data_IF_769666805338
#
_entry.id   IF_769666805338
#
_cell.length_a   1.000
_cell.length_b   1.000
_cell.length_c   1.000
_cell.angle_alpha   90.00
_cell.angle_beta   90.00
_cell.angle_gamma   90.00
#
_symmetry.space_group_name_H-M   'P 1'
#
loop_
_entity.id
_entity.type
_entity.pdbx_description
1 polymer ?
#
# COMPACT_ATOMS: atom_id res chain seq x y z
N UNK A 1 -0.34 -14.98 -10.05
CA UNK A 1 0.73 -14.31 -9.28
C UNK A 1 0.64 -14.78 -8.35
N UNK A 2 1.77 -14.53 -7.13
CA UNK A 2 1.63 -14.24 -5.83
C UNK A 2 2.03 -13.13 -5.27
N UNK A 3 1.95 -12.65 -4.19
CA UNK A 3 1.53 -11.17 -3.58
C UNK A 3 2.64 -11.50 -2.03
N UNK A 4 2.92 -10.32 -1.96
CA UNK A 4 3.31 -9.91 -0.38
C UNK A 4 2.50 -8.75 -0.07
N UNK A 5 2.29 -8.61 1.06
CA UNK A 5 1.29 -7.39 1.41
C UNK A 5 2.96 -6.64 2.57
N UNK A 6 3.48 -5.82 2.50
CA UNK A 6 4.07 -4.89 3.49
C UNK A 6 3.45 -3.67 3.58
N UNK A 7 2.95 -3.48 5.03
CA UNK A 7 1.61 -2.75 5.47
C UNK A 7 2.40 -1.97 7.00
N UNK A 8 2.08 -0.79 7.22
CA UNK A 8 2.28 0.02 8.31
C UNK A 8 0.88 0.07 9.02
N UNK A 9 -0.17 -0.86 8.88
CA UNK A 9 -1.17 -1.25 9.47
C UNK A 9 -1.62 -0.63 11.12
N UNK A 10 -2.66 -0.37 11.67
CA UNK A 10 -3.02 0.12 13.05
C UNK A 10 -3.11 1.67 13.21
N UNK A 11 -2.48 2.64 11.88
CA UNK A 11 -2.22 4.33 12.46
C UNK A 11 -3.71 4.81 11.52
N UNK A 12 -4.10 4.21 10.12
CA UNK A 12 -4.70 4.39 9.23
C UNK A 12 -5.76 3.80 9.16
N UNK A 13 -6.80 3.23 8.57
CA UNK A 13 -7.95 2.15 8.50
C UNK A 13 -7.59 1.48 7.58
N UNK A 14 -7.25 2.24 6.43
CA UNK A 14 -7.41 2.20 4.71
C UNK A 14 -6.08 0.63 4.37
N UNK A 15 -5.33 0.26 5.59
CA UNK A 15 -4.54 -0.84 5.24
C UNK A 15 -5.04 -1.70 6.00
N UNK A 16 -6.13 -1.96 6.93
CA UNK A 16 -7.08 -2.80 6.95
C UNK A 16 -8.16 -3.23 5.89
N UNK A 17 -8.59 -2.00 5.30
CA UNK A 17 -9.68 -2.33 3.69
C UNK A 17 -8.54 -3.04 3.00
N UNK A 18 -7.53 -2.26 2.56
CA UNK A 18 -6.73 -3.16 1.73
C UNK A 18 -6.32 -4.70 2.12
N UNK A 19 -5.96 -4.73 3.44
CA UNK A 19 -5.68 -6.26 3.68
C UNK A 19 -7.20 -7.10 3.41
N UNK A 20 -8.50 -6.69 4.12
CA UNK A 20 -9.60 -7.09 3.78
C UNK A 20 -9.98 -7.75 2.38
N UNK A 21 -9.78 -6.56 1.51
CA UNK A 21 -9.86 -6.44 -0.55
C UNK A 21 -9.25 -7.80 -0.72
N UNK A 22 -7.77 -7.64 -0.36
CA UNK A 22 -6.75 -8.94 -0.68
C UNK A 22 -7.47 -10.22 -0.29
N UNK A 23 -7.95 -10.02 0.71
CA UNK A 23 -8.53 -11.83 1.43
C UNK A 23 -9.70 -12.20 0.69
N UNK A 24 -10.55 -10.93 0.84
CA UNK A 24 -12.21 -11.31 0.12
C UNK A 24 -11.91 -11.65 -1.64
N UNK A 25 -10.84 -11.07 -2.18
CA UNK A 25 -11.05 -11.40 -4.04
C UNK A 25 -9.79 -12.54 -3.91
N UNK A 26 -9.50 -13.36 -2.96
CA UNK A 26 -8.58 -14.38 -2.89
C UNK A 26 -7.01 -14.27 -3.34
N UNK A 27 -6.68 -13.20 -3.12
CA UNK A 27 -5.34 -12.99 -4.00
C UNK A 27 -4.55 -13.43 -2.77
N UNK A 28 -3.68 -14.05 -3.90
CA UNK A 28 -2.54 -15.37 -3.89
C UNK A 28 -1.34 -14.97 -2.62
N UNK A 29 -1.74 -14.63 -1.38
CA UNK A 29 -0.49 -14.22 -0.05
C UNK A 29 0.57 -14.63 0.26
N UNK A 30 1.58 -14.40 0.04
CA UNK A 30 2.83 -15.48 0.56
C UNK A 30 3.08 -15.35 1.67
N UNK A 31 2.37 -14.33 2.12
CA UNK A 31 3.07 -13.52 3.38
C UNK A 31 2.40 -12.11 3.83
N UNK A 32 2.37 -11.53 4.64
CA UNK A 32 1.98 -10.01 5.16
C UNK A 32 3.28 -9.89 5.99
N UNK A 33 4.26 -8.51 5.45
CA UNK A 33 5.11 -7.90 6.42
C UNK A 33 4.39 -6.69 6.86
N UNK A 34 4.65 -5.87 8.10
CA UNK A 34 4.82 -4.94 8.98
C UNK A 34 6.28 -3.94 8.90
N UNK A 35 5.80 -2.96 9.02
CA UNK A 35 6.77 -1.86 9.02
C UNK A 35 6.37 -0.73 9.59
N UNK A 36 7.41 -0.13 9.97
CA UNK A 36 7.48 1.30 10.37
C UNK A 36 6.93 1.17 12.21
N UNK A 37 7.82 2.12 13.08
CA UNK A 37 7.43 1.98 14.34
C UNK A 37 7.65 0.51 14.93
N UNK A 38 6.12 0.24 15.52
CA UNK A 38 5.63 -0.49 16.18
C UNK A 38 4.88 -1.75 15.27
N UNK A 39 5.96 -2.29 14.73
CA UNK A 39 5.72 -3.34 13.85
C UNK A 39 5.44 -4.92 14.02
N UNK A 40 5.43 -4.99 15.83
CA UNK A 40 5.01 -6.63 16.38
C UNK A 40 3.21 -6.00 16.47
N UNK A 41 3.07 -5.04 17.30
CA UNK A 41 1.37 -4.59 17.38
C UNK A 41 1.21 -4.48 16.28
N UNK A 42 1.44 -3.95 14.80
CA UNK A 42 1.12 -4.00 13.30
C UNK A 42 0.40 -5.46 12.86
N UNK A 43 1.64 -6.79 13.36
CA UNK A 43 1.45 -8.12 12.62
C UNK A 43 0.27 -8.49 13.39
N UNK A 44 -0.08 -8.27 14.87
CA UNK A 44 -0.87 -9.10 15.84
C UNK A 44 -2.61 -8.64 14.96
N UNK A 45 -2.33 -7.30 14.97
CA UNK A 45 -3.61 -6.74 13.93
C UNK A 45 -4.25 -7.41 12.84
N UNK A 46 -2.73 -7.52 11.92
CA UNK A 46 -3.02 -8.67 10.60
C UNK A 46 -3.26 -9.97 10.71
N UNK A 47 -2.60 -10.34 11.93
CA UNK A 47 -2.44 -12.17 12.49
C UNK A 47 -3.85 -12.15 12.60
N UNK A 48 -4.45 -11.21 13.79
CA UNK A 48 -6.17 -11.31 13.97
C UNK A 48 -7.38 -11.63 12.99
N UNK A 49 -6.61 -10.55 11.75
CA UNK A 49 -7.72 -10.30 10.94
C UNK A 49 -7.48 -11.59 9.41
N UNK A 50 -6.58 -12.02 9.42
CA UNK A 50 -6.07 -13.17 8.86
C UNK A 50 -6.97 -14.48 9.87
N UNK A 51 -6.55 -14.86 10.62
CA UNK A 51 -6.93 -15.56 11.69
C UNK A 51 -8.36 -15.62 11.43
N UNK A 52 -9.26 -14.84 11.95
CA UNK A 52 -10.72 -14.45 11.63
C UNK A 52 -11.21 -14.59 10.18
N UNK A 53 -10.72 -14.07 9.37
CA UNK A 53 -11.41 -14.56 8.23
C UNK A 53 -11.16 -15.54 7.73
N UNK A 54 -10.10 -16.76 8.23
CA UNK A 54 -9.83 -17.89 8.24
C UNK A 54 -8.60 -18.60 7.22
N UNK A 55 -7.96 -17.63 7.39
CA UNK A 55 -6.93 -18.09 5.71
C UNK A 55 -5.78 -18.03 7.02
N UNK A 56 -4.67 -19.32 6.29
CA UNK A 56 -3.70 -19.05 6.76
C UNK A 56 -1.97 -18.68 6.07
N UNK A 57 -2.63 -17.66 6.15
CA UNK A 57 -1.32 -16.53 5.92
C UNK A 57 -0.33 -16.27 6.79
N UNK A 58 0.91 -16.58 6.83
CA UNK A 58 1.90 -15.82 7.66
C UNK A 58 2.25 -14.50 7.65
N UNK A 59 2.51 -13.95 8.89
CA UNK A 59 2.75 -12.40 9.33
C UNK A 59 4.10 -12.58 9.62
N UNK A 60 4.97 -11.31 9.45
CA UNK A 60 5.78 -11.15 10.07
C UNK A 60 6.26 -9.71 10.24
N UNK A 61 6.45 -9.28 11.61
CA UNK A 61 7.05 -7.79 12.10
C UNK A 61 8.39 -7.78 11.65
N UNK A 62 8.21 -6.96 10.81
CA UNK A 62 9.50 -6.09 9.96
C UNK A 62 10.28 -5.08 11.01
N UNK A 63 10.72 -4.45 10.09
CA UNK A 63 11.81 -3.46 10.32
C UNK A 63 10.76 -1.82 11.06
N UNK A 64 10.80 -1.56 12.35
CA UNK A 64 10.40 -0.44 12.79
C UNK A 64 11.16 0.97 12.80
N UNK A 65 12.22 0.93 12.27
CA UNK A 65 13.09 1.68 12.66
C UNK A 65 13.31 2.04 10.74
N UNK A 66 13.60 3.03 11.03
CA UNK A 66 14.13 3.82 9.07
C UNK A 66 15.52 2.97 8.56
N UNK A 67 15.81 3.03 7.52
CA UNK A 67 16.89 2.32 6.47
C UNK A 67 18.35 2.67 7.10
N UNK A 68 18.10 4.35 7.80
CA UNK A 68 19.16 4.80 8.77
C UNK A 68 19.60 4.32 10.30
N UNK A 69 18.27 3.97 10.42
CA UNK A 69 18.68 3.56 11.82
C UNK A 69 17.85 4.43 12.79
N UNK A 70 17.45 5.24 11.87
CA UNK A 70 16.86 6.26 12.62
C UNK A 70 15.16 5.95 13.47
N UNK A 71 15.25 5.87 14.96
CA UNK A 71 14.37 5.42 15.75
C UNK A 71 13.11 6.02 15.28
N UNK A 72 12.07 5.84 14.83
CA UNK A 72 10.66 6.06 14.79
C UNK A 72 10.25 6.58 16.14
N UNK A 73 9.38 7.36 16.79
CA UNK A 73 9.28 7.64 18.04
C UNK A 73 8.07 6.72 18.28
N UNK A 74 7.75 5.63 18.95
CA UNK A 74 7.16 4.37 19.37
C UNK A 74 6.09 5.41 20.30
N UNK A 75 5.18 5.39 19.31
CA UNK A 75 3.33 5.77 19.24
C UNK A 75 2.78 4.67 19.81
N UNK A 76 1.82 5.06 20.57
CA UNK A 76 0.88 3.36 20.67
C UNK A 76 -0.52 3.78 19.62
N UNK A 77 0.09 2.32 18.85
CA UNK A 77 -1.51 2.11 17.64
C UNK A 77 -2.70 2.27 18.23
N UNK A 78 -3.58 3.53 17.24
CA UNK A 78 -4.57 3.67 18.00
C UNK A 78 -5.22 2.43 17.42
N UNK A 79 -5.63 1.18 16.94
CA UNK A 79 -6.12 0.20 16.60
C UNK A 79 -5.42 -0.82 17.11
N UNK A 80 -4.68 -0.91 18.40
CA UNK A 80 -4.44 -1.85 18.86
C UNK A 80 -4.82 -2.18 20.46
N UNK A 81 -5.48 -3.21 20.85
CA UNK A 81 -6.08 -3.12 22.15
C UNK A 81 -5.10 -4.71 22.84
N UNK A 82 -5.01 -4.73 23.83
CA UNK A 82 -4.40 -5.70 24.82
C UNK A 82 -4.55 -7.31 24.35
N UNK A 83 -5.92 -7.18 23.91
CA UNK A 83 -6.30 -8.50 23.36
C UNK A 83 -5.62 -9.43 22.18
N UNK A 84 -5.05 -8.21 21.85
CA UNK A 84 -3.74 -8.34 20.54
C UNK A 84 -2.79 -9.59 20.86
N UNK A 85 -2.44 -9.48 22.59
CA UNK A 85 -1.42 -9.93 22.83
C UNK A 85 -1.30 -11.38 22.50
N UNK A 86 -2.46 -11.98 22.41
CA UNK A 86 -2.22 -13.62 21.51
C UNK A 86 -2.20 -13.85 20.62
N UNK A 87 -2.05 -12.72 19.39
CA UNK A 87 -1.68 -13.25 18.33
C UNK A 87 -0.44 -12.41 17.56
N UNK A 88 0.39 -13.55 18.43
CA UNK A 88 1.70 -13.21 17.96
C UNK A 88 1.83 -13.57 16.21
N UNK A 89 2.79 -12.71 15.61
CA UNK A 89 3.47 -12.54 14.72
C UNK A 89 4.52 -14.20 14.28
N UNK A 90 4.67 -14.32 13.31
CA UNK A 90 5.36 -15.53 12.66
C UNK A 90 6.89 -15.48 13.13
N UNK A 91 7.60 -14.59 13.44
CA UNK A 91 8.84 -14.25 13.58
C UNK A 91 9.54 -13.81 14.86
N UNK A 92 10.22 -13.96 15.36
CA UNK A 92 11.16 -13.18 16.29
C UNK A 92 11.94 -11.72 16.42
N UNK A 93 12.33 -11.70 14.84
CA UNK A 93 13.61 -11.22 14.94
C UNK A 93 12.80 -10.31 13.45
N UNK A 94 13.29 -8.80 12.76
CA UNK A 94 12.57 -7.95 12.12
C UNK A 94 13.45 -8.66 10.68
N UNK A 95 14.22 -8.87 10.74
CA UNK A 95 15.64 -9.71 9.87
C UNK A 95 14.63 -10.37 9.26
N UNK A 96 13.65 -11.38 9.70
CA UNK A 96 13.14 -12.60 9.46
C UNK A 96 11.88 -11.91 8.21
N UNK A 97 11.40 -11.12 8.19
CA UNK A 97 10.69 -10.58 7.68
C UNK A 97 11.58 -10.22 5.92
N UNK A 98 12.48 -9.30 5.81
CA UNK A 98 13.38 -9.25 4.68
C UNK A 98 13.67 -10.58 4.26
N UNK A 99 13.70 -11.61 4.89
CA UNK A 99 14.11 -13.09 4.60
C UNK A 99 13.09 -13.81 3.74
N UNK A 100 11.78 -13.54 4.58
CA UNK A 100 10.41 -14.18 4.07
C UNK A 100 10.06 -13.49 2.40
N UNK A 101 10.36 -12.05 2.12
CA UNK A 101 10.35 -11.29 0.82
C UNK A 101 11.53 -11.72 0.16
N UNK A 102 12.75 -12.17 0.70
CA UNK A 102 13.79 -12.67 -0.26
C UNK A 102 13.70 -14.16 -0.94
N UNK A 103 13.14 -14.84 0.47
CA UNK A 103 12.63 -16.37 -0.20
C UNK A 103 11.62 -16.45 -1.43
N UNK A 104 10.65 -15.62 -0.98
CA UNK A 104 9.47 -15.51 -2.06
C UNK A 104 9.89 -14.50 -3.27
N UNK A 105 10.73 -13.91 -3.58
CA UNK A 105 11.88 -13.45 -4.58
C UNK A 105 12.10 -14.29 -5.24
N UNK A 106 13.01 -15.34 -4.92
CA UNK A 106 13.97 -16.09 -5.19
C UNK A 106 13.34 -17.28 -5.66
N UNK A 107 12.04 -18.18 -4.99
CA UNK A 107 11.23 -18.69 -5.39
C UNK A 107 10.23 -18.48 -6.50
N UNK A 108 9.86 -17.16 -6.78
CA UNK A 108 8.58 -16.80 -7.65
C UNK A 108 9.24 -15.82 -9.05
N UNK A 109 10.55 -15.69 -8.71
CA UNK A 109 10.81 -14.50 -9.72
C UNK A 109 9.56 -13.36 -10.49
N UNK A 110 9.57 -13.40 -11.57
CA UNK A 110 8.52 -12.77 -12.14
C UNK A 110 7.29 -12.94 -11.68
N UNK A 111 6.97 -14.44 -11.17
CA UNK A 111 5.83 -14.42 -10.41
C UNK A 111 5.47 -13.80 -9.60
N UNK A 112 5.96 -12.58 -8.67
CA UNK A 112 5.69 -11.96 -7.25
C UNK A 112 5.82 -10.64 -7.55
N UNK A 113 4.43 -10.18 -7.17
CA UNK A 113 4.92 -8.83 -6.60
C UNK A 113 4.67 -8.26 -5.29
N UNK A 114 4.80 -7.07 -4.90
CA UNK A 114 5.20 -6.61 -3.35
C UNK A 114 4.21 -5.51 -3.47
N UNK A 115 3.14 -5.81 -2.49
CA UNK A 115 2.19 -4.82 -2.46
C UNK A 115 2.31 -3.98 -1.15
N UNK A 116 3.26 -2.26 -1.64
CA UNK A 116 3.54 -1.86 -0.27
C UNK A 116 2.90 -0.62 0.16
N UNK A 117 2.67 -1.12 1.10
CA UNK A 117 1.50 0.12 1.84
C UNK A 117 2.10 1.38 3.06
N UNK A 118 3.02 0.64 3.41
CA UNK A 118 3.55 2.15 4.35
C UNK A 118 4.76 1.72 3.54
N UNK A 119 5.87 2.62 4.69
CA UNK A 119 7.22 3.16 4.43
C UNK A 119 7.73 2.04 3.48
N UNK A 120 9.17 2.16 2.92
CA UNK A 120 9.97 1.05 2.29
C UNK A 120 11.01 0.50 2.73
N UNK A 121 10.87 0.52 3.57
CA UNK A 121 12.52 -0.08 4.83
C UNK A 121 12.82 -1.37 4.89
N UNK A 122 11.45 -2.44 4.83
CA UNK A 122 11.57 -3.65 4.34
C UNK A 122 12.07 -4.08 2.78
N UNK A 123 11.55 -3.60 2.33
CA UNK A 123 11.94 -3.73 0.73
C UNK A 123 13.42 -3.14 0.47
N UNK A 124 13.63 -1.95 0.61
CA UNK A 124 15.13 -1.13 0.71
C UNK A 124 16.20 -2.05 1.31
N UNK A 125 15.77 -2.81 2.96
CA UNK A 125 16.25 -3.82 3.39
C UNK A 125 16.64 -5.08 2.76
N UNK A 126 15.65 -5.60 1.60
CA UNK A 126 15.74 -6.89 1.05
C UNK A 126 16.36 -6.47 -0.59
N UNK A 127 16.04 -5.24 -0.44
CA UNK A 127 17.21 -4.88 -1.70
C UNK A 127 18.82 -4.46 -1.69
N UNK A 128 19.12 -4.07 -0.38
CA UNK A 128 20.72 -4.23 -0.14
C UNK A 128 21.22 -5.73 0.57
N UNK A 129 20.22 -6.51 0.62
CA UNK A 129 20.55 -7.53 0.82
C UNK A 129 20.66 -8.67 -0.02
N UNK A 130 20.10 -8.51 -1.56
CA UNK A 130 20.37 -9.11 -2.19
C UNK A 130 19.48 -8.35 -3.23
N UNK A 131 19.89 -7.37 -4.06
CA UNK A 131 19.32 -6.62 -5.25
C UNK A 131 19.15 -7.42 -6.62
N UNK A 132 19.77 -8.79 -6.69
CA UNK A 132 19.76 -9.48 -8.16
C UNK A 132 18.14 -10.45 -7.77
N UNK A 133 18.14 -11.16 -6.38
CA UNK A 133 17.14 -11.53 -6.51
C UNK A 133 15.72 -10.62 -6.47
N UNK A 134 15.80 -9.10 -6.21
CA UNK A 134 14.59 -8.61 -6.06
C UNK A 134 14.38 -7.45 -7.23
N UNK A 135 15.13 -7.87 -8.20
CA UNK A 135 15.27 -7.26 -9.54
C UNK A 135 14.68 -8.09 -10.44
N UNK A 136 14.50 -9.66 -9.85
CA UNK A 136 14.15 -10.68 -10.62
C UNK A 136 12.42 -11.05 -10.55
N UNK A 137 11.94 -9.82 -9.63
CA UNK A 137 10.17 -10.17 -9.01
C UNK A 137 9.85 -8.88 -10.25
N UNK A 138 7.81 -10.15 -10.55
CA UNK A 138 6.82 -9.01 -11.67
C UNK A 138 7.47 -7.26 -11.34
N UNK A 139 7.25 -7.27 -9.56
CA UNK A 139 7.56 -5.81 -9.78
C UNK A 139 7.34 -5.45 -7.94
N UNK A 140 7.20 -3.92 -8.05
CA UNK A 140 6.55 -3.29 -6.62
C UNK A 140 5.42 -2.85 -7.11
N UNK A 141 4.02 -2.32 -6.16
CA UNK A 141 2.93 -1.87 -6.22
C UNK A 141 2.90 -1.36 -4.86
N UNK A 142 3.13 0.06 -5.21
CA UNK A 142 3.24 0.95 -4.00
C UNK A 142 1.96 2.10 -3.92
N UNK A 143 1.36 2.33 -2.52
CA UNK A 143 1.18 3.68 -2.04
C UNK A 143 2.03 4.61 -1.82
N UNK A 144 2.51 5.83 -2.43
CA UNK A 144 3.18 6.30 -1.71
C UNK A 144 3.73 7.67 -2.79
N UNK A 145 4.14 8.69 -3.00
CA UNK A 145 4.64 9.88 -3.29
C UNK A 145 3.27 10.77 -3.64
N UNK A 146 3.67 11.39 -4.64
CA UNK A 146 3.35 12.77 -5.29
C UNK A 146 3.53 13.25 -6.36
N UNK A 147 3.40 12.99 -7.93
CA UNK A 147 3.81 13.15 -8.88
C UNK A 147 3.29 14.34 -10.01
N UNK A 148 2.42 15.13 -9.24
CA UNK A 148 2.16 16.28 -10.00
C UNK A 148 1.93 17.23 -8.74
N UNK A 149 2.04 17.22 -7.44
CA UNK A 149 1.78 18.45 -6.94
C UNK A 149 3.61 18.61 -6.17
N UNK A 150 3.72 19.37 -5.59
CA UNK A 150 4.93 20.17 -4.04
C UNK A 150 4.30 19.42 -3.11
N UNK A 151 4.56 18.33 -2.69
CA UNK A 151 3.80 17.36 -1.73
C UNK A 151 4.93 16.03 -1.14
N UNK A 152 5.33 16.20 -0.18
CA UNK A 152 6.34 15.27 0.76
C UNK A 152 5.21 14.51 1.17
N UNK A 153 5.13 13.02 -0.01
CA UNK A 153 4.09 12.21 0.82
C UNK A 153 4.52 11.52 1.93
N UNK A 154 3.77 10.99 3.16
CA UNK A 154 3.77 10.21 4.52
C UNK A 154 4.46 9.01 4.22
N UNK A 155 4.73 8.25 3.47
CA UNK A 155 4.83 7.04 3.02
C UNK A 155 6.53 7.15 2.72
N UNK A 156 6.74 8.24 1.90
CA UNK A 156 7.94 8.45 1.82
C UNK A 156 8.46 9.65 2.35
N UNK A 157 8.34 10.20 3.18
CA UNK A 157 8.84 11.11 4.29
C UNK A 157 9.07 10.30 5.46
N UNK A 158 8.33 9.01 5.42
CA UNK A 158 9.12 8.80 6.72
C UNK A 158 10.25 7.71 6.47
N UNK A 159 10.81 7.52 5.40
CA UNK A 159 12.06 6.69 5.03
C UNK A 159 12.23 7.36 3.47
N UNK A 160 12.60 8.25 3.44
CA UNK A 160 13.08 9.26 2.27
C UNK A 160 14.20 8.44 1.57
N UNK A 161 15.36 7.78 2.70
CA UNK A 161 16.41 6.87 1.99
C UNK A 161 16.01 5.92 1.30
N UNK A 162 15.23 4.94 2.20
CA UNK A 162 14.66 3.70 1.72
C UNK A 162 14.19 3.59 0.36
N UNK A 163 13.17 4.95 0.28
CA UNK A 163 12.12 5.17 -1.10
C UNK A 163 13.06 5.60 -1.99
N UNK A 164 14.19 5.92 -2.06
CA UNK A 164 15.33 6.76 -2.88
C UNK A 164 16.02 5.69 -3.33
N UNK A 165 16.45 4.75 -2.21
CA UNK A 165 16.89 3.49 -2.58
C UNK A 165 16.50 2.76 -3.76
N UNK A 166 14.93 2.18 -3.09
CA UNK A 166 13.57 1.27 -4.55
C UNK A 166 13.46 2.23 -5.78
N UNK A 167 13.19 3.49 -5.38
CA UNK A 167 13.26 4.15 -7.00
C UNK A 167 14.15 4.54 -8.04
N UNK A 168 15.52 3.95 -7.04
CA UNK A 168 16.79 3.39 -8.18
C UNK A 168 17.07 2.47 -8.12
N UNK A 169 16.93 1.20 -7.50
CA UNK A 169 17.19 0.06 -7.33
C UNK A 169 17.02 -0.89 -8.79
N UNK A 170 16.06 -0.34 -9.95
CA UNK A 170 15.80 -1.16 -11.06
C UNK A 170 14.55 -2.01 -10.69
N UNK A 171 13.99 -2.32 -9.46
CA UNK A 171 12.91 -2.70 -9.73
C UNK A 171 12.07 -2.33 -10.44
N UNK A 172 10.59 -2.75 -11.02
CA UNK A 172 9.71 -2.09 -11.44
C UNK A 172 8.71 -1.64 -10.67
N UNK A 173 8.57 -0.86 -10.83
CA UNK A 173 7.45 0.04 -9.83
C UNK A 173 6.10 1.09 -10.13
N UNK A 174 5.22 0.62 -9.41
CA UNK A 174 3.81 1.35 -10.09
C UNK A 174 3.51 1.90 -8.38
N UNK A 175 3.05 3.13 -8.43
CA UNK A 175 2.97 3.92 -7.67
C UNK A 175 1.53 4.49 -7.46
N UNK A 176 0.76 4.67 -6.73
CA UNK A 176 -0.19 5.54 -6.29
C UNK A 176 -0.20 6.26 -5.31
N UNK A 177 0.03 7.94 -5.89
CA UNK A 177 0.44 9.01 -5.29
C UNK A 177 -0.79 9.27 -4.41
N UNK A 178 -0.81 10.72 -4.09
CA UNK A 178 -1.23 11.33 -2.69
C UNK A 178 -2.31 12.15 -3.64
N UNK A 179 -2.07 12.60 -5.13
CA UNK A 179 -2.78 13.55 -5.28
C UNK A 179 -3.91 12.27 -6.31
N UNK A 180 -3.82 11.50 -6.30
CA UNK A 180 -4.85 10.41 -7.19
C UNK A 180 -5.83 9.84 -5.65
N UNK A 181 -4.73 9.24 -5.18
CA UNK A 181 -5.51 8.11 -3.75
C UNK A 181 -5.84 8.86 -2.54
N UNK A 182 -6.00 10.81 -2.31
CA UNK A 182 -6.48 11.62 -1.55
C UNK A 182 -8.40 11.89 -2.26
N UNK A 183 -8.25 11.62 -3.53
CA UNK A 183 -10.09 11.65 -3.92
C UNK A 183 -10.61 10.12 -3.34
N UNK A 184 -9.96 9.09 -3.16
CA UNK A 184 -10.99 8.07 -2.44
C UNK A 184 -11.43 7.89 -1.12
N UNK A 185 -12.52 9.28 -1.11
CA UNK A 185 -12.43 9.54 0.18
C UNK A 185 -14.36 8.91 0.58
N UNK A 186 -14.64 8.38 1.41
CA UNK A 186 -15.81 7.96 1.83
C UNK A 186 -16.75 9.25 2.11
N UNK A 187 -18.07 9.43 2.16
CA UNK A 187 -19.16 9.69 2.62
C UNK A 187 -19.42 9.45 4.05
N UNK A 188 -20.23 10.55 5.18
CA UNK A 188 -20.36 10.23 6.73
C UNK A 188 -21.29 9.17 6.74
N UNK A 189 -22.58 8.84 5.45
CA UNK A 189 -23.33 7.74 5.50
C UNK A 189 -22.89 6.55 5.30
N UNK A 190 -21.69 6.58 4.26
CA UNK A 190 -20.56 5.38 3.46
C UNK A 190 -20.14 4.62 4.96
N UNK A 191 -19.28 5.94 5.59
CA UNK A 191 -18.70 5.62 6.92
C UNK A 191 -19.30 5.11 8.01
N UNK A 192 -20.60 5.42 7.83
CA UNK A 192 -21.09 4.99 9.36
C UNK A 192 -22.08 3.93 9.11
N UNK A 193 -22.24 3.26 8.12
CA UNK A 193 -22.17 1.90 7.64
C UNK A 193 -21.38 1.15 7.65
N UNK A 194 -19.84 1.64 7.97
CA UNK A 194 -18.90 0.68 7.83
C UNK A 194 -18.86 0.22 9.44
N UNK A 195 -19.15 1.48 10.55
CA UNK A 195 -19.02 1.52 11.76
C UNK A 195 -20.36 -0.02 12.23
N UNK A 196 -21.26 0.70 11.48
CA UNK A 196 -22.17 -0.91 11.75
C UNK A 196 -22.07 -2.12 11.33
N UNK A 197 -20.91 -2.52 10.67
CA UNK A 197 -20.26 -3.95 10.27
C UNK A 197 -20.42 -5.16 11.26
N UNK A 198 -21.07 -6.02 11.03
CA UNK A 198 -21.68 -6.83 12.05
C UNK A 198 -21.81 -8.21 11.67
N UNK A 199 -21.87 -8.80 10.42
CA UNK A 199 -22.72 -10.17 9.43
C UNK A 199 -21.74 -10.98 10.51
N UNK A 200 -20.76 -11.20 10.85
CA UNK A 200 -19.92 -12.20 11.37
C UNK A 200 -18.49 -11.08 12.14
N UNK A 201 -17.88 -12.68 13.00
CA UNK A 201 -17.10 -12.23 14.07
C UNK A 201 -15.66 -11.07 13.16
N UNK A 202 -15.43 -11.66 12.10
CA UNK A 202 -14.23 -10.96 10.84
C UNK A 202 -14.95 -9.46 10.45
N UNK A 203 -16.37 -9.47 10.41
CA UNK A 203 -16.99 -8.09 9.84
C UNK A 203 -17.00 -7.02 10.81
N UNK A 204 -17.14 -7.62 12.52
CA UNK A 204 -17.27 -6.74 13.65
C UNK A 204 -16.06 -6.41 13.79
N UNK A 205 -15.02 -7.41 13.93
CA UNK A 205 -13.46 -6.56 13.91
C UNK A 205 -13.00 -5.40 13.36
N UNK A 206 -13.73 -5.62 12.37
CA UNK A 206 -13.29 -4.56 10.71
C UNK A 206 -13.99 -3.11 11.41
N UNK A 207 -14.97 -3.21 11.76
CA UNK A 207 -15.60 -2.08 12.59
C UNK A 207 -15.18 -1.79 13.99
N UNK A 208 -14.78 -2.52 14.61
CA UNK A 208 -14.34 -2.20 15.92
C UNK A 208 -12.70 -1.12 15.32
N UNK A 209 -11.63 -1.94 14.44
CA UNK A 209 -10.87 -0.88 14.17
C UNK A 209 -11.12 0.46 13.45
N UNK A 210 -12.33 0.36 12.65
CA UNK A 210 -12.92 1.49 12.20
C UNK A 210 -13.33 2.72 13.02
N UNK A 211 -13.89 1.97 14.42
CA UNK A 211 -14.28 2.79 15.57
C UNK A 211 -12.84 3.52 16.39
N UNK A 212 -12.07 2.79 16.70
CA UNK A 212 -11.11 3.03 17.27
C UNK A 212 -10.05 4.02 16.61
N UNK A 213 -9.77 3.68 15.09
CA UNK A 213 -9.22 4.95 14.27
C UNK A 213 -9.99 6.05 14.72
N UNK A 214 -11.02 5.87 14.07
CA UNK A 214 -12.10 7.11 14.14
C UNK A 214 -12.57 8.31 15.63
N UNK A 215 -12.24 7.32 16.35
CA UNK A 215 -11.90 8.27 17.71
C UNK A 215 -10.54 8.59 18.33
N UNK A 216 -9.80 8.52 17.46
CA UNK A 216 -8.67 8.83 17.48
C UNK A 216 -8.05 10.18 16.81
N UNK A 217 -9.28 10.11 15.51
CA UNK A 217 -9.14 11.97 14.75
C UNK A 217 -9.83 12.77 15.31
N UNK A 218 -10.11 14.37 14.51
CA UNK A 218 -10.67 15.17 14.89
C UNK A 218 -12.53 14.83 14.59
N UNK A 219 -13.10 15.33 15.31
CA UNK A 219 -14.79 15.24 14.90
C UNK A 219 -14.59 15.23 13.40
N UNK A 220 -15.65 15.17 12.24
CA UNK A 220 -16.06 15.18 10.84
C UNK A 220 -15.03 14.78 10.22
N UNK A 221 -14.21 13.75 10.63
CA UNK A 221 -12.61 13.11 9.73
C UNK A 221 -13.47 11.81 8.82
N UNK A 222 -12.78 12.05 7.58
CA UNK A 222 -13.87 11.05 6.58
C UNK A 222 -12.40 9.98 6.35
N UNK A 223 -12.81 8.75 6.21
CA UNK A 223 -11.74 7.98 5.95
C UNK A 223 -11.40 8.36 4.32
N UNK A 224 -10.41 7.79 3.90
CA UNK A 224 -9.64 7.75 2.51
C UNK A 224 -9.05 6.08 2.19
N UNK A 225 -9.30 5.83 1.03
CA UNK A 225 -9.17 4.69 0.59
C UNK A 225 -7.56 4.98 -0.13
N UNK A 226 -6.37 5.19 0.59
CA UNK A 226 -5.30 5.06 -0.31
C UNK A 226 -5.28 3.91 -0.46
N UNK A 227 -4.36 2.88 0.51
CA UNK A 227 -3.90 1.45 0.51
C UNK A 227 -5.16 0.17 -0.69
N UNK A 228 -5.91 1.09 -0.38
CA UNK A 228 -6.99 -0.03 -0.84
C UNK A 228 -6.39 0.10 -2.58
N UNK A 229 -6.11 1.33 -3.08
CA UNK A 229 -5.89 1.40 -4.76
C UNK A 229 -5.04 0.56 -4.70
N UNK A 230 -4.14 0.10 -4.09
CA UNK A 230 -2.94 -0.94 -4.44
C UNK A 230 -3.34 -1.92 -4.43
N UNK A 231 -4.52 -2.62 -3.58
CA UNK A 231 -5.16 -3.71 -3.68
C UNK A 231 -5.84 -4.18 -4.90
N UNK A 232 -6.53 -2.92 -5.32
CA UNK A 232 -7.80 -2.87 -6.16
C UNK A 232 -6.84 -3.15 -8.01
N UNK A 233 -5.53 -2.49 -8.04
CA UNK A 233 -4.55 -2.66 -8.89
C UNK A 233 -3.98 -4.63 -9.13
N UNK A 234 -3.76 -4.52 -7.94
CA UNK A 234 -3.52 -6.56 -8.29
C UNK A 234 -4.43 -6.75 -8.84
N UNK A 235 -5.59 -7.10 -8.78
CA UNK A 235 -7.38 -7.40 -8.83
C UNK A 235 -7.60 -7.23 -10.32
N UNK A 236 -7.53 -6.09 -10.54
CA UNK A 236 -8.23 -5.49 -12.09
C UNK A 236 -7.15 -3.96 -12.37
N UNK A 237 -5.73 -4.59 -12.62
CA UNK A 237 -5.20 -3.23 -13.18
C UNK A 237 -5.84 -1.90 -14.29
N UNK A 238 -6.75 -2.80 -14.97
CA UNK A 238 -7.57 -1.49 -16.15
C UNK A 238 -8.16 -0.38 -15.55
N UNK A 239 -8.55 -0.11 -13.81
CA UNK A 239 -9.41 0.37 -12.91
C UNK A 239 -8.92 1.59 -13.72
N UNK A 240 -7.38 2.22 -13.52
CA UNK A 240 -7.05 3.32 -12.96
C UNK A 240 -6.09 3.67 -14.77
N UNK A 241 -6.38 5.07 -15.03
CA UNK A 241 -4.77 5.14 -16.17
C UNK A 241 -3.75 5.61 -15.73
N UNK A 242 -2.96 4.86 -15.77
CA UNK A 242 -1.40 5.25 -15.46
C UNK A 242 -0.59 6.19 -16.66
N UNK A 243 0.01 6.62 -16.18
CA UNK A 243 1.41 7.70 -16.79
C UNK A 243 3.09 6.83 -16.69
N UNK A 244 3.90 7.23 -17.15
CA UNK A 244 5.18 6.91 -17.06
C UNK A 244 6.30 7.72 -16.96
N UNK A 245 6.99 7.85 -15.60
CA UNK A 245 7.97 9.17 -16.31
C UNK A 245 9.15 8.38 -14.89
N UNK A 246 10.72 9.23 -15.46
CA UNK A 246 11.87 9.04 -14.48
C UNK A 246 11.47 10.12 -12.99
N UNK A 247 11.50 9.18 -12.32
CA UNK A 247 11.18 10.01 -10.55
C UNK A 247 12.31 9.44 -9.84
N UNK A 248 12.81 10.69 -9.23
CA UNK A 248 13.74 11.06 -8.28
C UNK A 248 13.30 11.17 -6.72
N UNK A 249 13.51 10.79 -5.60
CA UNK A 249 13.15 11.47 -4.61
C UNK A 249 14.23 12.63 -3.79
N UNK A 250 13.67 13.67 -3.40
CA UNK A 250 14.55 14.68 -2.53
C UNK A 250 15.30 14.25 -1.53
N UNK A 251 16.35 14.56 -1.08
CA UNK A 251 16.88 13.97 -0.41
C UNK A 251 17.54 14.83 1.02
N UNK A 252 18.03 16.15 0.48
CA UNK A 252 19.12 17.03 0.96
C UNK A 252 18.23 18.10 1.10
N UNK A 253 16.88 18.71 0.48
CA UNK A 253 15.96 19.88 0.75
C UNK A 253 15.54 20.04 1.70
N UNK A 254 15.81 21.01 3.00
CA UNK A 254 14.87 21.12 4.48
C UNK A 254 13.43 21.13 4.11
N UNK A 255 13.14 21.45 3.20
CA UNK A 255 11.25 21.78 2.78
C UNK A 255 10.79 20.55 2.00
N UNK A 256 11.66 19.89 1.31
CA UNK A 256 11.57 19.51 0.41
C UNK A 256 11.91 17.40 0.30
N UNK A 257 12.66 17.28 1.39
CA UNK A 257 13.22 15.78 1.56
C UNK A 257 11.45 14.94 1.45
N UNK A 258 12.01 14.17 0.82
CA UNK A 258 10.95 12.85 0.46
C UNK A 258 9.31 13.28 -0.06
N UNK A 259 9.94 14.46 -1.15
CA UNK A 259 9.16 14.86 -2.25
C UNK A 259 9.28 13.42 -3.09
N UNK A 260 8.89 13.27 -4.32
CA UNK A 260 8.69 12.49 -5.38
C UNK A 260 8.60 13.48 -6.10
N UNK A 261 10.18 13.57 -7.57
CA UNK A 261 9.87 14.74 -8.28
C UNK A 261 10.01 13.37 -9.82
N UNK A 262 9.17 14.19 -10.19
CA UNK A 262 8.88 13.89 -11.89
C UNK A 262 10.26 15.08 -12.63
N UNK A 263 11.07 14.05 -12.98
CA UNK A 263 11.91 14.69 -14.08
C UNK A 263 11.91 14.91 -15.31
N UNK A 264 11.13 14.70 -15.91
CA UNK A 264 10.69 15.24 -16.93
C UNK A 264 9.53 15.98 -17.25
N UNK A 265 10.15 17.09 -15.92
CA UNK A 265 9.39 18.17 -15.91
C UNK A 265 10.09 19.47 -15.44
N UNK A 266 11.37 18.89 -15.67
CA UNK A 266 12.85 19.63 -15.24
C UNK A 266 13.30 20.63 -16.44
N UNK A 267 13.74 21.35 -16.29
CA UNK A 267 14.48 22.06 -17.72
C UNK A 267 15.72 21.36 -17.88
N UNK A 268 16.19 20.75 -16.59
CA UNK A 268 18.22 20.23 -16.42
C UNK A 268 17.93 18.74 -16.87
N UNK A 269 16.61 18.26 -16.96
CA UNK A 269 16.80 17.09 -16.60
C UNK A 269 17.84 16.45 -18.01
N UNK A 270 17.87 15.10 -17.38
CA UNK A 270 19.29 13.79 -18.94
C UNK A 270 18.36 13.04 -19.24
N UNK A 271 18.68 12.81 -20.08
CA UNK A 271 18.58 10.95 -20.32
C UNK A 271 18.81 10.56 -19.26
N UNK A 272 18.36 9.13 -18.92
CA UNK A 272 19.19 8.60 -17.96
C UNK A 272 19.28 8.75 -16.23
N UNK A 273 18.50 10.28 -16.42
CA UNK A 273 18.52 11.04 -14.62
C UNK A 273 17.19 10.32 -13.92
N UNK A 274 17.00 9.46 -12.81
CA UNK A 274 16.21 8.70 -12.06
C UNK A 274 15.36 7.23 -12.66
N UNK A 275 14.85 6.31 -12.51
CA UNK A 275 14.52 5.37 -12.62
C UNK A 275 13.13 5.36 -13.62
N UNK A 276 12.56 4.67 -14.53
CA UNK A 276 11.21 5.24 -15.06
C UNK A 276 10.06 4.42 -13.89
N UNK A 277 8.79 5.05 -13.78
CA UNK A 277 7.93 4.78 -12.58
C UNK A 277 6.69 4.87 -13.05
N UNK A 278 5.96 3.69 -13.13
CA UNK A 278 4.40 3.87 -13.17
C UNK A 278 3.59 4.79 -12.58
N UNK A 279 3.07 5.80 -12.40
CA UNK A 279 2.35 6.23 -11.45
C UNK A 279 0.82 6.30 -11.91
N UNK A 280 -0.48 6.28 -10.96
CA UNK A 280 -1.60 6.76 -11.06
C UNK A 280 -1.31 7.79 -11.63
N UNK A 281 -2.63 8.52 -12.42
CA UNK A 281 -2.49 9.57 -13.46
C UNK A 281 -4.05 10.24 -12.88
N UNK A 282 -4.50 8.88 -13.16
CA UNK A 282 -6.48 9.22 -12.93
C UNK A 282 -7.48 8.06 -12.86
N UNK A 283 -8.13 8.04 -11.80
CA UNK A 283 -8.70 7.16 -11.24
C UNK A 283 -10.50 7.67 -10.87
N UNK A 284 -11.47 7.35 -11.33
CA UNK A 284 -12.98 7.29 -10.49
C UNK A 284 -13.10 6.87 -9.75
N UNK A 285 -13.23 8.29 -8.72
CA UNK A 285 -13.10 7.85 -7.56
C UNK A 285 -14.99 7.39 -7.05
N UNK A 286 -16.11 7.60 -7.82
CA UNK A 286 -17.25 6.89 -7.47
C UNK A 286 -17.29 5.39 -7.94
N UNK A 287 -16.90 5.34 -9.08
CA UNK A 287 -16.75 3.81 -9.03
C UNK A 287 -15.52 2.74 -8.26
N UNK A 288 -14.57 3.33 -8.19
CA UNK A 288 -13.83 2.80 -6.97
C UNK A 288 -14.66 2.72 -5.46
N UNK A 289 -14.99 3.40 -5.24
CA UNK A 289 -15.30 3.49 -3.69
C UNK A 289 -16.94 2.78 -3.70
N UNK A 290 -17.93 2.87 -5.23
CA UNK A 290 -18.57 2.03 -4.92
C UNK A 290 -18.51 0.24 -5.58
N UNK A 291 -16.90 0.21 -5.84
CA UNK A 291 -16.58 -1.28 -5.48
C UNK A 291 -16.35 -1.67 -4.40
N UNK A 292 -15.80 -0.88 -3.75
CA UNK A 292 -15.45 -1.27 -2.23
C UNK A 292 -16.47 -1.74 -1.22
N UNK A 293 -17.40 -0.22 -1.45
CA UNK A 293 -18.91 -0.58 -0.59
C UNK A 293 -19.26 -1.87 -0.93
N UNK A 294 -19.58 -2.08 -2.43
CA UNK A 294 -19.91 -3.53 -2.58
C UNK A 294 -19.55 -4.64 -1.98
N UNK A 295 -18.40 -4.44 -2.09
CA UNK A 295 -16.79 -5.75 -1.56
C UNK A 295 -17.54 -5.87 -0.18
N UNK A 296 -17.87 -5.11 0.31
CA UNK A 296 -18.52 -4.93 2.58
C UNK A 296 -19.76 -5.04 2.68
N UNK A 297 -20.52 -5.43 1.47
CA UNK A 297 -21.58 -5.35 1.39
C UNK A 297 -22.84 -4.59 1.57
N UNK A 298 -22.20 -3.51 0.99
CA UNK A 298 -23.03 -2.32 1.06
C UNK A 298 -23.83 -1.46 -0.55
N UNK A 299 -25.35 -2.11 -0.67
CA UNK A 299 -25.82 -2.22 -1.63
C UNK A 299 -26.17 -0.69 -1.93
N UNK A 300 -25.58 0.38 -2.98
CA UNK A 300 -26.24 1.40 -3.63
C UNK A 300 -27.08 1.29 -4.43
N UNK A 301 -28.22 1.77 -4.32
CA UNK A 301 -28.80 1.43 -6.20
C UNK A 301 -27.82 1.80 -7.20
N UNK A 302 -27.71 1.15 -8.05
CA UNK A 302 -26.52 1.43 -9.50
C UNK A 302 -27.36 2.32 -9.89
N UNK A 303 -25.74 3.60 -9.50
CA UNK A 303 -25.83 4.67 -10.32
C UNK A 303 -25.39 4.28 -11.81
N UNK A 304 -26.30 4.99 -12.63
CA UNK A 304 -26.27 4.32 -14.07
C UNK A 304 -25.55 5.37 -14.95
N UNK A 305 -24.14 4.46 -15.57
CA UNK A 305 -23.04 4.93 -15.85
C UNK A 305 -23.03 4.89 -17.25
N UNK A 306 -22.90 6.26 -18.14
CA UNK A 306 -22.15 6.09 -19.94
C UNK A 306 -21.33 4.51 -20.02
N UNK A 307 -21.64 3.47 -20.81
CA UNK A 307 -20.63 2.79 -21.18
C UNK A 307 -19.62 3.78 -21.72
N UNK A 308 -18.28 3.08 -21.11
CA UNK A 308 -16.76 3.12 -21.74
C UNK A 308 -16.32 3.24 -23.10
N UNK A 309 -16.53 3.89 -23.87
CA UNK A 309 -16.10 3.63 -25.55
C UNK A 309 -15.01 2.84 -25.48
N UNK A 310 -15.31 1.83 -26.32
CA UNK A 310 -13.66 0.39 -26.51
C UNK A 310 -12.68 0.78 -27.31
N UNK A 311 -12.09 2.40 -27.72
CA UNK A 311 -11.36 2.74 -28.44
C UNK A 311 -9.92 2.79 -27.50
N UNK A 312 -10.04 3.25 -26.54
CA UNK A 312 -8.87 2.99 -25.53
C UNK A 312 -8.33 2.45 -25.29
N UNK A 313 -8.54 1.03 -25.26
CA UNK A 313 -7.99 -0.70 -24.61
C UNK A 313 -6.62 -0.75 -25.37
N UNK A 314 -6.82 -0.50 -26.60
CA UNK A 314 -5.41 -0.49 -27.52
C UNK A 314 -4.34 0.23 -27.16
N UNK A 315 -4.06 1.11 -26.76
CA UNK A 315 -3.00 1.82 -26.24
C UNK A 315 -2.42 1.41 -25.12
N UNK A 316 -3.35 0.64 -24.25
CA UNK A 316 -2.47 0.36 -23.05
C UNK A 316 -1.68 -0.93 -23.03
N UNK A 317 -2.37 -1.83 -23.96
CA UNK A 317 -1.50 -3.45 -24.53
C UNK A 317 -0.29 -3.00 -25.29
N UNK A 318 0.15 -2.22 -25.86
CA UNK A 318 1.01 -1.42 -26.65
C UNK A 318 2.42 -1.29 -25.77
N UNK A 319 2.09 -0.45 -24.85
CA UNK A 319 3.24 -0.31 -23.58
C UNK A 319 3.68 -1.56 -22.92
N UNK A 320 3.41 -2.93 -23.23
CA UNK A 320 3.87 -4.10 -22.62
C UNK A 320 4.61 -4.52 -23.96
N UNK A 321 4.97 -4.55 -24.62
CA UNK A 321 5.53 -4.53 -26.11
C UNK A 321 7.07 -3.93 -26.41
N UNK A 322 7.13 -2.71 -25.81
CA UNK A 322 8.05 -1.83 -26.47
C UNK A 322 8.75 -1.59 -25.03
#
# INVERSE_FOLDING_TARGET
MKYIIDTDIGDDIDDAFALDLALKQGVDLVCVTTVFRNTRERAQIAKRMCGLFGADVPVYAGYGDTLNGSMATNVRLCQWTPELEDYAPDNTEAEEAVDAILNAARRYGQGLTVLALGPLTNIARAIEKDAAAMRSIGGIVMMGGDFRNHYAEWNICCDAEAASLVFSSGVSVTAFGHEVTSRMRLTHEEQAYVFSLKQDAYHAYLAELSRLWYASKPAGWRMVLHDVMVVRYAVDPLYCRMERAPVAVELKGRYTCGMTVNLSKMDNYRPGDGMPVYYAAEADAGEFISYFLSGIGYCHAPVQRPPRERGEISQIIRIREE
#
